data_IF_112745306902
#
_entry.id   IF_112745306902
#
_cell.length_a   1.000
_cell.length_b   1.000
_cell.length_c   1.000
_cell.angle_alpha   90.00
_cell.angle_beta   90.00
_cell.angle_gamma   90.00
#
_symmetry.space_group_name_H-M   'P 1'
#
loop_
_entity.id
_entity.type
_entity.pdbx_description
1 polymer ?
#
# COMPACT_ATOMS: atom_id res chain seq x y z
N UNK A 1 -7.10 -19.07 1.84
CA UNK A 1 -7.92 -18.42 2.77
C UNK A 1 -7.00 -17.36 2.90
N UNK A 2 -7.64 -15.86 2.93
CA UNK A 2 -6.97 -14.49 2.92
C UNK A 2 -6.47 -14.23 4.55
N UNK A 3 -4.95 -14.29 5.01
CA UNK A 3 -4.33 -13.82 6.37
C UNK A 3 -5.13 -12.17 7.21
N UNK A 4 -4.90 -12.24 7.70
CA UNK A 4 -5.34 -10.79 7.99
C UNK A 4 -3.74 -9.89 8.15
N UNK A 5 -4.17 -8.74 7.58
CA UNK A 5 -2.86 -7.54 7.82
C UNK A 5 -2.19 -7.62 8.91
N UNK A 6 -2.21 -8.41 9.73
CA UNK A 6 -2.07 -7.87 11.28
C UNK A 6 -0.56 -8.44 11.72
N UNK A 7 0.07 -7.39 12.13
CA UNK A 7 1.53 -7.16 12.08
C UNK A 7 2.44 -7.35 11.48
N UNK A 8 1.98 -6.63 10.02
CA UNK A 8 2.53 -5.94 8.54
C UNK A 8 2.58 -4.74 8.54
N UNK A 9 1.55 -3.83 9.34
CA UNK A 9 1.32 -2.55 8.90
C UNK A 9 2.53 -1.82 9.19
N UNK A 10 3.16 -1.86 10.53
CA UNK A 10 4.77 -1.26 10.78
C UNK A 10 5.12 -1.76 11.67
N UNK A 11 6.40 -1.70 11.80
CA UNK A 11 7.28 -2.07 13.23
C UNK A 11 7.33 -1.33 14.60
N UNK A 12 6.81 0.11 14.27
CA UNK A 12 6.24 0.38 15.68
C UNK A 12 4.75 -0.52 16.52
N UNK A 13 5.06 -1.00 17.59
CA UNK A 13 3.64 -2.12 17.98
C UNK A 13 2.88 -1.19 18.59
N UNK A 14 2.82 0.06 18.66
CA UNK A 14 1.61 1.06 19.04
C UNK A 14 0.65 1.59 17.62
N UNK A 15 1.44 1.07 16.86
CA UNK A 15 0.27 1.36 15.91
C UNK A 15 -0.41 0.23 15.42
N UNK A 16 -0.47 -1.24 15.71
CA UNK A 16 -1.13 -2.71 15.77
C UNK A 16 -2.37 -2.17 17.52
N UNK A 17 -1.28 -1.92 18.15
CA UNK A 17 -2.10 -1.63 19.61
C UNK A 17 -3.38 -0.68 19.27
N UNK A 18 -2.99 0.41 18.76
CA UNK A 18 -4.03 1.60 18.57
C UNK A 18 -5.46 1.21 17.37
N UNK A 19 -4.97 0.58 16.19
CA UNK A 19 -5.53 -0.18 15.33
C UNK A 19 -6.65 -1.22 16.23
N UNK A 20 -6.27 -1.71 17.16
CA UNK A 20 -7.22 -3.09 17.95
C UNK A 20 -8.03 -2.34 18.65
N UNK A 21 -7.60 -0.94 18.89
CA UNK A 21 -9.06 -0.39 20.30
C UNK A 21 -9.79 0.71 19.06
N UNK A 22 -9.27 0.51 17.79
CA UNK A 22 -10.50 1.36 17.28
C UNK A 22 -11.68 0.67 17.23
N UNK A 23 -12.77 1.16 17.36
CA UNK A 23 -14.18 0.55 17.01
C UNK A 23 -14.57 0.33 15.70
N UNK A 24 -14.08 1.33 15.10
CA UNK A 24 -14.65 1.72 13.45
C UNK A 24 -13.66 0.57 12.57
N UNK A 25 -12.66 0.00 12.96
CA UNK A 25 -11.74 -0.59 12.39
C UNK A 25 -12.35 -1.94 11.89
N UNK A 26 -12.17 -2.40 10.90
CA UNK A 26 -12.32 -3.83 11.07
C UNK A 26 -11.58 -4.95 11.30
N UNK A 27 -11.39 -6.27 11.97
CA UNK A 27 -9.97 -6.69 12.72
C UNK A 27 -10.51 -7.93 12.41
N UNK A 28 -11.35 -8.11 11.68
CA UNK A 28 -11.20 -9.57 10.81
C UNK A 28 -10.57 -10.05 9.34
N UNK A 29 -10.62 -11.59 9.01
CA UNK A 29 -10.28 -11.68 7.96
C UNK A 29 -10.97 -11.42 6.58
N UNK A 30 -9.98 -10.61 5.64
CA UNK A 30 -10.57 -10.09 4.69
C UNK A 30 -11.23 -10.85 3.60
N UNK A 31 -12.27 -10.12 3.74
CA UNK A 31 -13.70 -10.73 2.65
C UNK A 31 -13.55 -11.09 1.62
N UNK A 32 -14.28 -12.51 0.70
CA UNK A 32 -13.40 -13.21 -0.54
C UNK A 32 -13.85 -11.79 -1.44
N UNK A 33 -15.05 -11.48 -1.47
CA UNK A 33 -16.01 -9.88 -2.33
C UNK A 33 -15.20 -8.98 -2.36
N UNK A 34 -14.47 -8.20 -1.16
CA UNK A 34 -13.28 -7.34 -0.96
C UNK A 34 -12.13 -7.65 -2.03
N UNK A 35 -11.64 -8.80 -1.66
CA UNK A 35 -10.31 -9.63 -2.39
C UNK A 35 -10.56 -9.28 -3.43
N UNK A 36 -11.56 -9.88 -4.32
CA UNK A 36 -11.46 -9.43 -5.52
C UNK A 36 -11.91 -8.25 -6.22
N UNK A 37 -12.74 -7.96 -5.12
CA UNK A 37 -13.34 -6.04 -6.27
C UNK A 37 -11.70 -5.47 -5.94
N UNK A 38 -10.88 -5.80 -5.05
CA UNK A 38 -9.55 -5.30 -5.04
C UNK A 38 -8.41 -5.72 -6.55
N UNK A 39 -8.20 -7.00 -6.57
CA UNK A 39 -8.11 -7.72 -7.49
C UNK A 39 -8.63 -7.16 -9.36
N UNK A 40 -9.80 -7.23 -9.06
CA UNK A 40 -10.72 -6.17 -10.32
C UNK A 40 -9.51 -5.29 -10.68
N UNK A 41 -10.16 -3.78 -9.26
CA UNK A 41 -9.37 -2.41 -9.37
C UNK A 41 -7.58 -2.71 -9.70
N UNK A 42 -7.34 -3.34 -9.39
CA UNK A 42 -5.49 -3.74 -9.91
C UNK A 42 -5.52 -4.14 -10.92
N UNK A 43 -6.05 -4.77 -11.43
CA UNK A 43 -6.39 -5.04 -13.07
C UNK A 43 -6.98 -4.06 -14.02
N UNK A 44 -7.74 -3.10 -13.68
CA UNK A 44 -8.42 -2.03 -14.20
C UNK A 44 -7.07 -1.16 -14.19
N UNK A 45 -6.53 -0.88 -12.88
CA UNK A 45 -5.46 0.48 -12.96
C UNK A 45 -4.31 -0.20 -14.18
N UNK A 46 -4.14 -1.41 -14.20
CA UNK A 46 -3.27 -2.11 -15.06
C UNK A 46 -3.46 -1.41 -16.92
N UNK A 47 -4.57 -1.54 -17.10
CA UNK A 47 -4.81 -0.99 -18.18
C UNK A 47 -5.79 0.43 -18.63
N UNK A 48 -5.42 1.08 -17.41
CA UNK A 48 -5.32 2.29 -17.81
C UNK A 48 -4.34 3.11 -17.22
N UNK A 49 -2.86 2.45 -17.12
CA UNK A 49 -1.88 3.35 -16.22
C UNK A 49 -1.00 3.94 -17.22
N UNK A 50 -1.31 3.84 -19.22
CA UNK A 50 -0.58 4.26 -20.23
C UNK A 50 -1.40 5.53 -20.55
N UNK A 51 -3.21 5.66 -20.01
CA UNK A 51 -3.76 7.31 -20.37
C UNK A 51 -3.67 7.69 -19.79
N UNK A 52 -3.35 7.71 -18.07
CA UNK A 52 -3.04 8.66 -17.35
C UNK A 52 -2.16 10.40 -17.28
N UNK A 53 -2.86 10.78 -16.98
CA UNK A 53 -2.00 12.18 -17.70
C UNK A 53 -1.35 13.22 -16.38
N UNK A 54 -2.25 13.10 -15.39
CA UNK A 54 -1.72 13.90 -14.00
C UNK A 54 -0.41 13.68 -13.40
N UNK A 55 0.09 14.77 -13.23
CA UNK A 55 1.90 14.25 -12.71
C UNK A 55 1.57 13.09 -11.46
N UNK A 56 2.38 12.03 -11.28
CA UNK A 56 2.06 11.13 -10.59
C UNK A 56 3.57 11.24 -8.90
N UNK A 57 3.23 11.06 -8.13
CA UNK A 57 4.39 10.46 -6.87
C UNK A 57 4.09 9.14 -6.76
N UNK A 58 4.94 8.84 -6.47
CA UNK A 58 4.96 6.61 -5.71
C UNK A 58 5.48 7.05 -4.67
N UNK A 59 5.61 6.44 -3.22
CA UNK A 59 6.30 6.38 -2.10
C UNK A 59 5.97 4.79 -1.77
N UNK A 60 7.09 4.22 -1.80
CA UNK A 60 6.76 2.32 -1.16
C UNK A 60 7.90 2.19 0.00
N UNK A 61 7.82 1.60 0.98
CA UNK A 61 8.44 1.11 2.00
C UNK A 61 9.47 -0.23 0.84
N UNK A 62 10.27 -0.31 1.33
CA UNK A 62 11.12 -1.61 0.61
C UNK A 62 11.07 -2.60 1.73
N UNK A 63 10.50 -2.67 2.86
CA UNK A 63 10.14 -3.58 3.58
C UNK A 63 8.86 -4.02 4.04
N UNK A 64 8.00 -3.84 2.93
CA UNK A 64 5.61 -3.78 2.83
C UNK A 64 5.98 -5.01 2.60
N UNK A 65 5.59 -5.57 3.48
CA UNK A 65 4.54 -7.13 3.79
C UNK A 65 3.29 -7.40 3.45
N UNK A 66 2.69 -6.05 2.90
CA UNK A 66 0.92 -5.88 2.79
C UNK A 66 1.40 -6.59 1.36
N UNK A 67 1.65 -4.75 0.38
CA UNK A 67 2.05 -5.09 -0.51
C UNK A 67 3.45 -4.84 -1.52
N UNK A 68 3.12 -5.75 -2.51
CA UNK A 68 5.17 -5.59 -3.21
C UNK A 68 5.71 -4.48 -3.73
N UNK A 69 6.58 -3.77 -3.27
CA UNK A 69 7.48 -3.14 -3.97
C UNK A 69 7.67 -3.08 -5.27
N UNK A 70 8.26 -4.19 -5.88
CA UNK A 70 7.95 -4.27 -7.13
C UNK A 70 6.59 -4.37 -8.14
N UNK A 71 5.25 -4.14 -7.23
CA UNK A 71 4.39 -3.91 -8.23
C UNK A 71 4.13 -2.51 -8.41
N UNK A 72 4.56 -1.52 -7.60
CA UNK A 72 4.98 -0.05 -7.54
C UNK A 72 6.02 0.29 -8.41
N UNK A 73 7.02 -0.34 -8.64
CA UNK A 73 7.92 -0.37 -9.63
C UNK A 73 7.52 -0.34 -11.33
N UNK A 74 6.74 -2.18 -11.61
CA UNK A 74 6.51 -2.26 -12.60
C UNK A 74 5.07 -1.33 -13.11
N UNK A 75 4.27 -0.75 -12.50
CA UNK A 75 2.96 0.19 -12.54
C UNK A 75 3.71 1.57 -13.03
N UNK A 76 4.83 2.15 -12.35
CA UNK A 76 5.83 3.60 -12.66
C UNK A 76 6.04 3.58 -14.17
N UNK A 77 6.67 2.11 -14.50
CA UNK A 77 7.38 1.72 -15.70
C UNK A 77 6.04 1.70 -16.96
N UNK A 78 5.03 1.65 -16.57
CA UNK A 78 3.99 1.15 -17.08
C UNK A 78 3.49 2.69 -17.61
N UNK A 79 3.53 3.88 -16.77
CA UNK A 79 3.34 5.51 -17.10
C UNK A 79 3.67 6.01 -18.03
N UNK A 80 3.32 6.70 -18.85
CA UNK A 80 3.63 7.68 -20.24
C UNK A 80 3.93 8.73 -19.52
N UNK A 81 3.24 9.51 -18.76
CA UNK A 81 3.30 11.17 -18.27
C UNK A 81 4.70 11.07 -17.61
N UNK A 82 5.39 12.48 -18.08
CA UNK A 82 6.53 12.52 -18.01
C UNK A 82 7.24 12.97 -16.47
N UNK A 83 5.85 13.68 -15.82
CA UNK A 83 5.84 14.23 -14.47
C UNK A 83 5.20 13.06 -13.70
N UNK A 84 6.26 11.95 -13.44
CA UNK A 84 6.41 10.99 -12.92
C UNK A 84 7.68 10.81 -11.25
N UNK A 85 7.07 10.48 -10.27
CA UNK A 85 8.90 10.09 -9.61
C UNK A 85 7.81 8.92 -8.56
N UNK A 86 9.02 7.88 -8.68
CA UNK A 86 9.05 7.15 -7.20
C UNK A 86 10.20 6.71 -6.78
N UNK A 87 10.11 6.84 -5.29
CA UNK A 87 10.78 6.57 -3.87
C UNK A 87 10.56 5.40 -3.33
N UNK A 88 11.42 4.96 -3.25
CA UNK A 88 11.65 3.68 -2.16
C UNK A 88 11.87 4.26 -0.71
N UNK A 89 11.89 4.24 0.11
CA UNK A 89 12.13 4.15 1.51
C UNK A 89 12.86 2.73 2.38
N UNK A 90 14.15 2.66 2.37
CA UNK A 90 14.80 1.42 2.64
C UNK A 90 14.46 1.14 4.02
N UNK A 91 13.67 -0.24 4.53
CA UNK A 91 13.40 -0.75 5.42
C UNK A 91 12.07 -0.14 6.10
N UNK A 92 11.41 0.34 5.62
CA UNK A 92 10.24 1.07 5.69
C UNK A 92 9.02 -0.04 5.23
N UNK A 93 8.08 0.15 6.34
CA UNK A 93 6.72 -0.93 6.49
C UNK A 93 5.79 -0.04 5.30
N UNK A 94 4.56 -1.53 5.67
CA UNK A 94 3.27 -0.57 4.85
C UNK A 94 3.00 0.71 5.05
N UNK A 95 2.97 0.67 7.15
CA UNK A 95 2.31 2.32 7.90
C UNK A 95 3.23 3.12 7.40
N UNK A 96 4.00 3.00 6.72
CA UNK A 96 4.99 4.69 6.67
C UNK A 96 4.55 5.80 6.91
N UNK A 97 2.71 6.40 6.97
CA UNK A 97 2.51 7.78 7.34
C UNK A 97 2.88 7.46 8.95
N UNK A 98 2.29 6.25 9.69
CA UNK A 98 2.42 6.38 10.84
C UNK A 98 4.00 6.28 11.48
N UNK A 99 4.65 5.49 10.81
CA UNK A 99 6.01 5.76 11.06
C UNK A 99 6.96 7.34 11.22
N UNK A 100 6.43 7.82 10.16
CA UNK A 100 6.60 8.91 9.42
C UNK A 100 6.50 10.13 10.94
N UNK A 101 5.00 10.01 11.32
CA UNK A 101 4.47 11.01 12.19
C UNK A 101 5.11 10.85 13.41
N UNK A 102 5.40 9.39 14.00
CA UNK A 102 6.12 9.07 15.35
C UNK A 102 7.74 9.70 15.23
N UNK A 103 8.29 10.02 14.10
CA UNK A 103 9.34 11.03 14.50
C UNK A 103 9.25 12.40 14.50
N UNK A 104 8.28 12.83 14.67
CA UNK A 104 7.99 14.32 14.92
C UNK A 104 7.89 14.45 16.33
#
# INVERSE_FOLDING_TARGET
>A
VLQPIRGHLSDDPNVEFYARQDRQGYLGRLRIDTGLGIADGLTHLDQIAESIRCPILIFHGTADRVTDPDGSQLFYDRLLVQDKTIKFWPGWEHGMYARLMSQL
#
